data_IF_791473953179
#
_entry.id   IF_791473953179
#
_cell.length_a   1.000
_cell.length_b   1.000
_cell.length_c   1.000
_cell.angle_alpha   90.00
_cell.angle_beta   90.00
_cell.angle_gamma   90.00
#
_symmetry.space_group_name_H-M   'P 1'
#
loop_
_entity.id
_entity.type
_entity.pdbx_description
1 polymer ?
#
# COMPACT_ATOMS: atom_id res chain seq x y z
N UNK A 1 -16.92 -0.72 15.82
CA UNK A 1 -17.04 -1.25 14.61
C UNK A 1 -15.64 -0.74 14.43
N UNK A 2 -14.41 -1.93 13.67
CA UNK A 2 -13.35 -1.66 13.08
C UNK A 2 -12.74 -0.61 12.12
N UNK A 3 -12.67 0.52 11.89
CA UNK A 3 -12.04 0.62 10.46
C UNK A 3 -11.03 0.28 10.49
N UNK A 4 -11.01 0.20 8.62
CA UNK A 4 -9.60 -0.03 7.70
C UNK A 4 -9.86 0.94 6.93
N UNK A 5 -7.90 1.54 6.60
CA UNK A 5 -7.40 2.02 5.66
C UNK A 5 -7.02 1.68 4.65
N UNK A 6 -7.30 1.96 3.67
CA UNK A 6 -6.81 1.35 2.46
C UNK A 6 -5.74 2.59 1.13
N UNK A 7 -4.61 2.21 1.12
CA UNK A 7 -3.68 3.31 -0.04
C UNK A 7 -4.48 2.75 -1.34
N UNK A 8 -4.91 2.97 -2.34
CA UNK A 8 -4.62 2.42 -3.63
C UNK A 8 -6.30 1.66 -3.62
N UNK A 9 -7.18 2.29 -3.19
CA UNK A 9 -8.75 1.54 -2.80
C UNK A 9 -9.24 1.36 -4.34
N UNK A 10 -9.16 2.29 -5.32
CA UNK A 10 -9.37 2.43 -6.55
C UNK A 10 -8.27 1.34 -7.76
N UNK A 11 -8.05 0.69 -7.06
CA UNK A 11 -6.95 -0.20 -7.82
C UNK A 11 -7.74 -1.55 -8.11
N UNK A 12 -7.05 -2.59 -8.68
CA UNK A 12 -7.53 -4.22 -8.52
C UNK A 12 -7.95 -4.38 -7.01
N UNK A 13 -6.74 -4.72 -6.65
CA UNK A 13 -6.71 -5.43 -4.65
C UNK A 13 -7.69 -4.82 -4.15
N UNK A 14 -7.27 -3.38 -3.75
CA UNK A 14 -8.07 -2.32 -3.21
C UNK A 14 -9.42 -2.43 -3.21
N UNK A 15 -10.15 -2.56 -4.54
CA UNK A 15 -11.32 -2.60 -4.59
C UNK A 15 -12.08 -3.56 -4.38
N UNK A 16 -10.89 -5.13 -4.36
CA UNK A 16 -11.73 -6.68 -4.00
C UNK A 16 -11.88 -6.49 -2.11
N UNK A 17 -10.55 -5.56 -1.34
CA UNK A 17 -10.77 -5.80 -0.07
C UNK A 17 -11.50 -5.18 0.34
N UNK A 18 -11.43 -4.04 -0.41
CA UNK A 18 -13.09 -3.26 0.41
C UNK A 18 -14.18 -3.92 0.32
N UNK A 19 -14.65 -4.72 -0.71
CA UNK A 19 -15.82 -5.39 -0.48
C UNK A 19 -16.08 -6.44 0.39
N UNK A 20 -14.63 -6.91 0.49
CA UNK A 20 -14.48 -8.04 1.82
C UNK A 20 -14.78 -7.65 2.88
N UNK A 21 -14.02 -6.33 3.32
CA UNK A 21 -14.14 -5.63 4.77
C UNK A 21 -15.32 -5.53 4.79
N UNK A 22 -16.31 -4.63 3.82
CA UNK A 22 -17.23 -4.43 3.97
C UNK A 22 -18.46 -5.85 4.47
N UNK A 23 -17.95 -6.76 3.95
CA UNK A 23 -18.83 -7.23 4.04
C UNK A 23 -18.59 -8.52 5.50
N UNK A 24 -17.32 -7.67 6.07
CA UNK A 24 -17.43 -8.27 7.33
C UNK A 24 -17.16 -7.11 8.86
N UNK A 25 -18.55 -6.08 8.13
CA UNK A 25 -18.40 -5.27 9.32
C UNK A 25 -17.93 -4.11 9.66
N UNK A 26 -16.63 -4.21 8.64
CA UNK A 26 -15.77 -3.00 9.20
C UNK A 26 -16.39 -1.38 8.14
N UNK A 27 -16.27 -0.12 8.88
CA UNK A 27 -15.76 1.28 8.10
C UNK A 27 -14.66 1.17 7.45
N UNK A 28 -14.73 1.45 6.18
CA UNK A 28 -13.85 1.35 5.25
C UNK A 28 -13.47 2.73 4.63
N UNK A 29 -12.52 3.39 4.89
CA UNK A 29 -12.02 4.62 4.36
C UNK A 29 -11.00 3.94 3.26
N UNK A 30 -10.39 4.93 2.23
CA UNK A 30 -9.60 4.97 1.13
C UNK A 30 -9.09 5.97 0.53
N UNK A 31 -7.81 6.21 0.62
CA UNK A 31 -6.56 6.86 0.19
C UNK A 31 -6.70 6.71 -1.85
N UNK A 32 -7.12 7.98 -1.85
CA UNK A 32 -7.02 8.25 -3.44
C UNK A 32 -6.28 9.21 -3.75
N UNK A 33 -5.53 9.12 -4.59
CA UNK A 33 -4.77 10.19 -5.59
C UNK A 33 -5.61 10.73 -6.33
N UNK A 34 -5.34 12.61 -6.40
CA UNK A 34 -5.98 13.35 -7.55
C UNK A 34 -5.89 12.71 -8.74
N UNK A 35 -6.65 12.50 -9.76
CA UNK A 35 -6.31 11.98 -11.08
C UNK A 35 -6.81 13.02 -12.11
N UNK A 36 -6.57 13.64 -12.89
CA UNK A 36 -7.12 14.70 -14.11
C UNK A 36 -8.08 13.94 -14.69
N UNK A 37 -8.25 12.73 -14.90
CA UNK A 37 -9.69 12.32 -15.47
C UNK A 37 -10.64 11.64 -14.18
N UNK A 38 -11.22 12.09 -13.23
CA UNK A 38 -11.85 12.02 -12.28
C UNK A 38 -13.11 11.44 -12.31
N UNK A 39 -13.56 11.30 -13.30
CA UNK A 39 -14.63 10.59 -14.00
C UNK A 39 -14.39 8.87 -14.09
N UNK A 40 -13.00 8.53 -13.78
CA UNK A 40 -12.43 7.09 -14.02
C UNK A 40 -11.62 6.64 -12.89
N UNK A 41 -12.02 7.49 -11.73
CA UNK A 41 -11.23 7.19 -10.63
C UNK A 41 -11.92 6.48 -9.81
N UNK A 42 -13.77 5.95 -9.86
CA UNK A 42 -13.75 5.18 -9.11
C UNK A 42 -14.86 3.94 -9.72
N UNK A 43 -14.27 3.92 -10.77
CA UNK A 43 -14.68 2.51 -11.75
C UNK A 43 -14.85 1.37 -11.12
N UNK A 44 -14.04 1.03 -10.50
CA UNK A 44 -13.50 -0.33 -9.86
C UNK A 44 -14.72 -0.28 -8.70
N UNK A 45 -14.33 0.54 -7.55
CA UNK A 45 -15.43 0.57 -6.98
C UNK A 45 -17.12 0.56 -7.20
N UNK A 46 -17.41 1.52 -8.47
CA UNK A 46 -18.43 1.24 -9.06
C UNK A 46 -19.11 0.02 -9.18
N UNK A 47 -18.33 -0.74 -10.25
CA UNK A 47 -18.61 -1.59 -10.13
C UNK A 47 -18.81 -2.66 -9.66
N UNK A 48 -18.07 -2.62 -8.37
CA UNK A 48 -18.08 -3.83 -6.84
C UNK A 48 -19.87 -3.69 -6.27
N UNK A 49 -19.87 -2.45 -6.38
CA UNK A 49 -21.28 -1.78 -6.03
C UNK A 49 -20.89 -1.43 -4.34
N UNK A 50 -19.72 -0.74 -4.24
CA UNK A 50 -18.61 -0.20 -2.94
C UNK A 50 -18.35 0.96 -2.76
N UNK A 51 -18.90 1.61 -3.78
CA UNK A 51 -18.50 3.05 -3.80
C UNK A 51 -19.19 3.98 -3.34
N UNK A 52 -20.50 3.86 -2.86
CA UNK A 52 -21.12 4.58 -1.86
C UNK A 52 -21.10 4.23 -0.38
N UNK A 53 -20.62 2.93 0.01
CA UNK A 53 -20.47 2.10 1.35
C UNK A 53 -19.24 2.85 1.41
N UNK A 54 -17.75 3.69 0.81
CA UNK A 54 -16.66 3.49 1.06
C UNK A 54 -16.57 5.35 1.64
N UNK A 55 -15.48 5.72 2.60
CA UNK A 55 -15.34 6.63 2.44
C UNK A 55 -14.03 7.21 1.72
N UNK A 56 -13.64 7.86 0.95
CA UNK A 56 -12.60 8.55 -0.28
C UNK A 56 -11.95 9.76 0.95
N UNK A 57 -10.82 9.69 0.75
CA UNK A 57 -9.69 10.65 1.12
C UNK A 57 -8.76 11.35 -0.07
N UNK A 58 -8.27 12.21 -0.07
CA UNK A 58 -7.83 12.88 -1.33
C UNK A 58 -6.31 12.80 -0.58
N UNK A 59 -5.59 11.78 -0.95
CA UNK A 59 -3.90 12.00 -0.35
C UNK A 59 -3.21 11.33 -0.93
N UNK A 60 -1.62 11.32 -1.21
CA UNK A 60 -0.36 10.91 -1.60
C UNK A 60 0.68 10.35 -0.87
N UNK A 61 0.84 9.24 -1.75
CA UNK A 61 2.11 8.47 -0.59
C UNK A 61 3.58 9.43 -0.40
N UNK A 62 3.63 10.26 -1.33
CA UNK A 62 5.10 11.46 -1.62
C UNK A 62 4.43 12.34 -0.04
N UNK A 63 3.51 12.91 0.09
CA UNK A 63 3.00 14.00 0.60
C UNK A 63 2.78 13.51 2.25
N UNK A 64 3.70 13.68 2.99
CA UNK A 64 3.69 13.66 4.17
C UNK A 64 2.42 14.10 5.23
N UNK A 65 2.26 14.95 5.33
CA UNK A 65 1.07 16.18 5.44
C UNK A 65 -0.61 15.76 4.91
N UNK A 66 -0.71 15.11 3.65
CA UNK A 66 -1.71 14.55 3.62
C UNK A 66 -2.18 12.97 4.18
N UNK A 67 -1.29 12.47 4.22
CA UNK A 67 -1.12 10.74 4.60
C UNK A 67 -1.84 11.16 6.43
N UNK A 68 -0.64 12.08 7.01
CA UNK A 68 -1.10 12.68 8.54
C UNK A 68 -2.27 12.93 8.89
N UNK A 69 -3.13 14.05 8.09
CA UNK A 69 -4.42 14.21 8.55
C UNK A 69 -5.34 13.77 7.97
N UNK A 70 -5.35 12.57 6.69
CA UNK A 70 -6.04 11.26 6.29
C UNK A 70 -5.81 10.46 7.61
N UNK A 71 -4.96 9.92 8.07
CA UNK A 71 -4.99 8.98 9.40
C UNK A 71 -5.40 9.32 10.67
N UNK A 72 -5.12 10.83 11.08
CA UNK A 72 -5.33 11.73 12.57
C UNK A 72 -7.26 11.26 12.66
N UNK A 73 -7.62 11.83 10.86
CA UNK A 73 -8.46 11.53 11.06
C UNK A 73 -9.97 10.30 10.96
N UNK A 74 -9.03 9.57 10.07
CA UNK A 74 -10.04 8.53 10.72
C UNK A 74 -9.84 7.48 11.80
N UNK A 75 -8.33 7.40 12.39
CA UNK A 75 -7.50 6.70 13.20
C UNK A 75 -8.09 5.39 13.29
N UNK A 76 -7.51 4.89 12.52
CA UNK A 76 -7.87 3.24 11.58
C UNK A 76 -7.03 2.32 12.67
N UNK A 77 -8.06 0.69 12.87
CA UNK A 77 -7.24 -0.34 13.43
C UNK A 77 -6.43 -0.56 12.26
N UNK A 78 -7.05 -0.81 11.22
CA UNK A 78 -5.69 -1.49 10.49
C UNK A 78 -5.71 -0.56 9.33
N UNK A 79 -4.27 -0.91 8.88
CA UNK A 79 -4.09 -0.26 7.67
C UNK A 79 -3.38 -1.13 6.67
N UNK A 80 -3.73 -1.07 5.15
CA UNK A 80 -3.59 -1.52 3.91
C UNK A 80 -3.16 -0.77 2.96
N UNK A 81 -1.70 -1.25 3.04
CA UNK A 81 -0.73 0.03 1.91
C UNK A 81 -0.83 -0.92 0.81
N UNK A 82 -1.66 -0.35 -0.03
CA UNK A 82 -1.82 -0.99 -1.56
C UNK A 82 -1.14 -0.40 -2.66
N UNK A 83 -1.67 1.17 -2.21
CA UNK A 83 -0.88 2.45 -3.43
C UNK A 83 0.47 2.32 -3.86
N UNK A 84 0.75 2.50 -5.05
CA UNK A 84 1.93 1.90 -5.71
C UNK A 84 2.05 2.90 -6.67
N UNK A 85 3.19 3.06 -7.67
CA UNK A 85 3.25 2.96 -8.87
C UNK A 85 4.01 1.26 -9.42
N UNK A 86 2.94 0.59 -9.95
CA UNK A 86 2.66 -1.10 -10.03
C UNK A 86 3.02 -1.64 -10.91
N UNK A 87 3.56 -0.40 -12.43
CA UNK A 87 3.57 -1.05 -13.75
C UNK A 87 5.23 -1.22 -14.03
N UNK A 88 6.01 -2.29 -14.12
CA UNK A 88 7.11 -2.86 -14.05
C UNK A 88 7.66 -2.20 -14.93
N UNK A 89 7.54 -2.69 -16.47
CA UNK A 89 7.82 -1.72 -17.53
C UNK A 89 8.44 -0.43 -17.35
N UNK A 90 7.13 0.21 -17.03
CA UNK A 90 7.26 1.83 -16.89
C UNK A 90 8.36 2.36 -15.94
N UNK A 91 8.85 1.56 -14.85
CA UNK A 91 9.92 1.49 -14.02
C UNK A 91 11.31 2.19 -14.42
N UNK A 92 11.27 1.79 -15.39
CA UNK A 92 12.63 1.69 -16.15
C UNK A 92 12.12 3.15 -16.61
N UNK A 93 11.30 3.87 -17.28
CA UNK A 93 11.11 4.75 -18.12
C UNK A 93 11.02 5.95 -16.86
N UNK A 94 10.40 5.61 -15.87
CA UNK A 94 10.04 6.58 -14.32
C UNK A 94 11.22 5.70 -13.09
N UNK A 95 12.31 5.61 -13.28
CA UNK A 95 12.91 5.20 -11.65
C UNK A 95 12.87 5.93 -10.99
N UNK A 96 13.20 6.62 -10.86
CA UNK A 96 13.00 8.26 -9.47
C UNK A 96 11.44 8.24 -8.97
N UNK A 97 10.51 8.26 -9.64
CA UNK A 97 9.39 8.46 -9.52
C UNK A 97 8.76 7.16 -9.01
N UNK A 98 9.10 5.61 -9.39
CA UNK A 98 9.23 4.41 -8.85
C UNK A 98 10.02 4.50 -7.10
N UNK A 99 10.61 4.99 -7.04
CA UNK A 99 11.75 5.12 -5.84
C UNK A 99 11.07 5.45 -5.03
N UNK A 100 10.63 6.87 -5.45
CA UNK A 100 10.02 8.05 -4.49
C UNK A 100 8.58 7.22 -3.87
N UNK A 101 7.97 6.89 -4.75
CA UNK A 101 6.33 6.19 -4.66
C UNK A 101 6.14 5.28 -3.33
N UNK A 102 7.00 4.34 -4.40
CA UNK A 102 7.06 2.99 -3.40
C UNK A 102 8.07 2.72 -2.50
N UNK A 103 9.08 3.38 -2.29
CA UNK A 103 9.90 2.56 -1.03
C UNK A 103 9.87 4.61 -0.05
N UNK A 104 10.11 5.65 -0.29
CA UNK A 104 10.10 6.58 0.26
C UNK A 104 8.18 6.86 0.68
N UNK A 105 7.15 6.61 -0.16
CA UNK A 105 6.15 5.95 0.53
C UNK A 105 5.34 5.66 1.30
N UNK A 106 6.31 4.24 1.43
CA UNK A 106 5.99 3.01 2.19
C UNK A 106 6.63 3.73 4.21
N UNK A 107 7.98 4.59 3.88
CA UNK A 107 8.33 5.18 4.69
C UNK A 107 7.65 6.69 5.78
N UNK A 108 7.16 6.97 4.62
CA UNK A 108 5.81 8.38 4.95
C UNK A 108 5.00 7.63 5.87
N UNK A 109 3.87 6.49 5.57
CA UNK A 109 2.99 5.83 6.18
C UNK A 109 3.36 5.22 7.33
N UNK A 110 4.48 4.49 7.34
CA UNK A 110 4.95 3.89 8.49
C UNK A 110 5.12 4.86 9.77
N UNK A 111 6.10 6.01 9.17
CA UNK A 111 6.08 7.21 10.13
C UNK A 111 4.86 8.03 10.76
N UNK A 112 3.42 8.05 9.53
CA UNK A 112 2.56 8.27 10.13
C UNK A 112 1.80 7.26 11.15
N UNK A 113 1.47 5.97 10.03
CA UNK A 113 1.38 4.90 11.47
C UNK A 113 2.25 4.80 12.84
N UNK A 114 3.72 4.82 12.70
CA UNK A 114 3.96 5.03 14.59
C UNK A 114 4.08 5.97 15.13
N UNK A 115 3.62 7.30 14.62
CA UNK A 115 3.30 8.24 15.44
C UNK A 115 1.97 8.67 15.93
N UNK A 116 1.26 8.19 14.81
CA UNK A 116 -0.62 8.70 15.15
C UNK A 116 -1.24 7.20 15.87
N UNK A 117 -1.47 6.50 15.21
CA UNK A 117 -2.11 5.05 15.33
C UNK A 117 -1.25 4.27 15.12
N UNK A 118 -0.12 3.86 16.37
CA UNK A 118 0.64 2.20 17.01
C UNK A 118 0.17 1.32 17.09
N UNK A 119 -1.21 1.42 17.96
CA UNK A 119 -1.77 -0.03 18.64
C UNK A 119 -2.42 -0.54 16.91
N UNK A 120 -2.80 0.20 15.78
CA UNK A 120 -2.93 -0.28 14.48
C UNK A 120 -2.45 -1.28 14.11
N UNK A 121 -3.30 -2.30 13.15
CA UNK A 121 -2.10 -3.16 12.29
C UNK A 121 -1.91 -2.79 10.88
N UNK A 122 -0.56 -3.20 10.49
CA UNK A 122 -0.62 -2.43 9.39
C UNK A 122 0.14 -3.68 8.05
N UNK A 123 -0.39 -3.67 7.15
CA UNK A 123 0.09 -4.72 6.19
C UNK A 123 0.77 -3.90 4.79
N UNK A 124 1.39 -4.21 4.54
CA UNK A 124 2.51 -3.34 3.20
C UNK A 124 2.15 -4.61 1.73
N UNK A 125 1.50 -4.43 1.09
CA UNK A 125 2.03 -5.33 -0.18
C UNK A 125 3.11 -5.21 -0.95
N UNK A 126 3.62 -6.37 -0.94
CA UNK A 126 5.03 -6.74 -1.35
C UNK A 126 4.65 -7.19 -2.95
N UNK A 127 5.81 -8.15 -3.48
CA UNK A 127 5.97 -8.11 -5.01
C UNK A 127 6.93 -9.48 -5.41
N UNK A 128 6.42 -10.57 -6.00
CA UNK A 128 7.58 -11.43 -6.59
C UNK A 128 8.41 -10.92 -7.19
N UNK A 129 8.47 -9.65 -7.88
CA UNK A 129 9.50 -9.19 -8.50
C UNK A 129 10.31 -8.99 -7.37
N UNK A 130 10.81 -8.75 -6.13
CA UNK A 130 11.70 -8.70 -5.53
C UNK A 130 12.48 -9.75 -5.29
N UNK A 131 11.96 -11.16 -6.01
CA UNK A 131 13.23 -12.08 -5.86
C UNK A 131 13.76 -11.93 -7.55
N UNK A 132 13.53 -11.39 -8.40
CA UNK A 132 13.76 -11.00 -9.61
C UNK A 132 13.77 -12.57 -10.64
N UNK A 133 15.25 -13.06 -10.65
CA UNK A 133 14.92 -14.46 -11.48
C UNK A 133 15.37 -15.52 -9.97
N UNK A 134 15.52 -14.86 -9.39
CA UNK A 134 16.19 -15.77 -8.38
C UNK A 134 14.73 -17.38 -7.77
N UNK A 135 15.33 -18.26 -7.88
CA UNK A 135 14.81 -19.11 -7.42
C UNK A 135 15.18 -20.26 -6.43
N UNK A 136 14.76 -21.50 -5.84
CA UNK A 136 15.23 -22.11 -5.18
C UNK A 136 15.79 -23.68 -5.98
N UNK A 137 16.20 -24.61 -5.36
CA UNK A 137 16.66 -25.49 -6.54
C UNK A 137 15.59 -26.47 -7.24
N UNK A 138 14.44 -26.43 -6.62
CA UNK A 138 13.19 -26.61 -7.62
C UNK A 138 12.17 -25.64 -8.40
N UNK A 139 13.12 -24.67 -8.52
CA UNK A 139 12.30 -23.55 -9.45
C UNK A 139 11.16 -22.57 -8.77
N UNK A 140 11.19 -23.25 -7.42
CA UNK A 140 10.05 -22.44 -6.91
C UNK A 140 10.83 -20.95 -6.14
N UNK A 141 9.84 -19.84 -6.09
CA UNK A 141 9.87 -18.48 -5.25
C UNK A 141 9.50 -18.93 -3.70
N UNK A 142 10.33 -19.06 -2.59
CA UNK A 142 10.16 -18.97 -0.94
C UNK A 142 10.20 -17.78 -0.56
N UNK A 143 10.12 -18.00 0.86
CA UNK A 143 9.94 -16.57 1.86
C UNK A 143 11.75 -17.07 2.23
N UNK A 144 12.44 -17.89 2.00
CA UNK A 144 13.63 -18.29 2.60
C UNK A 144 14.70 -17.64 1.02
N UNK A 145 14.14 -17.59 -0.18
CA UNK A 145 15.15 -17.57 -1.81
C UNK A 145 15.37 -15.99 -1.54
N UNK A 146 16.67 -15.79 -1.91
CA UNK A 146 17.16 -14.53 -1.86
C UNK A 146 16.41 -13.68 -2.53
N UNK A 147 16.47 -12.52 -2.34
CA UNK A 147 16.10 -11.11 -2.94
C UNK A 147 16.97 -10.84 -4.08
N UNK A 148 16.84 -10.95 -5.03
CA UNK A 148 17.44 -10.70 -6.29
C UNK A 148 17.23 -9.43 -7.28
N UNK A 149 15.82 -8.50 -7.01
CA UNK A 149 15.72 -7.55 -7.97
C UNK A 149 16.01 -6.93 -9.34
N UNK A 150 15.96 -7.04 -10.54
CA UNK A 150 16.12 -6.71 -11.61
C UNK A 150 15.67 -5.95 -12.49
N UNK A 151 14.78 -5.03 -11.61
CA UNK A 151 13.89 -3.76 -12.17
C UNK A 151 13.76 -2.43 -11.10
N UNK A 152 13.96 -1.31 -10.99
CA UNK A 152 13.69 0.02 -10.08
C UNK A 152 12.26 -0.29 -9.48
N UNK A 153 11.38 -1.04 -10.24
CA UNK A 153 10.30 -1.67 -9.18
C UNK A 153 10.53 -2.80 -8.10
N UNK A 154 11.03 -3.53 -8.49
CA UNK A 154 11.58 -4.67 -7.70
C UNK A 154 12.18 -4.02 -6.45
N UNK A 155 13.42 -3.41 -6.93
CA UNK A 155 14.24 -2.20 -5.87
C UNK A 155 13.24 -1.64 -5.05
N UNK A 156 12.47 -1.24 -5.12
CA UNK A 156 11.74 -0.30 -4.52
C UNK A 156 10.77 -1.17 -3.83
N UNK A 157 10.68 -2.38 -3.83
CA UNK A 157 9.69 -3.34 -3.28
C UNK A 157 10.45 -3.77 -2.11
N UNK A 158 11.62 -4.40 -2.54
CA UNK A 158 12.85 -4.85 -1.54
C UNK A 158 13.09 -3.40 -0.17
N UNK A 159 12.83 -2.63 -0.78
CA UNK A 159 13.32 -1.28 0.28
C UNK A 159 11.89 -0.54 0.93
N UNK A 160 10.67 -1.17 0.82
CA UNK A 160 9.39 -1.22 1.32
C UNK A 160 9.58 -2.16 2.33
N UNK A 161 9.97 -3.78 1.90
CA UNK A 161 9.80 -4.55 2.92
C UNK A 161 10.55 -4.49 3.84
N UNK A 162 12.09 -4.01 3.72
CA UNK A 162 13.04 -3.87 4.40
C UNK A 162 12.90 -2.79 5.78
N UNK A 163 11.96 -1.95 5.35
CA UNK A 163 11.64 -0.58 6.15
C UNK A 163 10.58 -1.01 7.08
N UNK A 164 9.58 -2.05 6.34
CA UNK A 164 8.49 -2.97 7.63
C UNK A 164 8.77 -3.96 8.19
N UNK A 165 10.02 -4.79 8.08
CA UNK A 165 10.52 -5.24 8.90
C UNK A 165 11.50 -4.67 10.02
N UNK A 166 12.30 -3.54 9.58
CA UNK A 166 13.07 -2.53 10.90
C UNK A 166 12.08 -1.82 11.74
N UNK A 167 10.82 -1.41 11.19
CA UNK A 167 10.06 -0.95 11.80
C UNK A 167 8.93 -1.43 13.18
N UNK A 168 8.95 -3.26 12.39
CA UNK A 168 8.11 -3.91 13.40
C UNK A 168 9.25 -4.53 14.63
N UNK A 169 10.87 -4.62 14.33
CA UNK A 169 11.72 -5.03 15.14
C UNK A 169 11.77 -3.57 16.06
N UNK A 170 12.08 -2.58 15.79
CA UNK A 170 12.87 -1.70 16.51
C UNK A 170 11.97 -1.03 17.30
N UNK A 171 10.66 -0.53 16.62
CA UNK A 171 9.67 0.13 17.55
C UNK A 171 8.48 -1.10 17.93
N UNK A 172 8.66 -2.09 17.56
CA UNK A 172 7.91 -3.51 18.35
C UNK A 172 6.24 -3.17 17.38
N UNK A 173 6.09 -2.91 16.67
CA UNK A 173 4.70 -2.20 15.66
C UNK A 173 4.17 -3.59 15.36
N UNK A 174 2.85 -3.90 15.39
CA UNK A 174 2.39 -5.02 14.36
C UNK A 174 2.29 -4.70 12.69
N UNK A 175 3.17 -4.82 11.71
CA UNK A 175 3.47 -4.18 10.56
C UNK A 175 4.00 -5.64 9.63
#
# INVERSE_FOLDING_TARGET
MKKALITGINGQDGSYLSELLLSKGYEVHGIVRRHSVAENQDKRLVKNGTSDKVTTHYGDLMDYPSLARVVSTVMPDEIYNLGAMSHVRISFDMPSFTIQTNALGVLNMLEVYRTICPNAKFYQASSSEMFGNSVDEDGVQRLTTPMNPVSPYGCSKVMGYNLVRHYRHAYKLHA
#
